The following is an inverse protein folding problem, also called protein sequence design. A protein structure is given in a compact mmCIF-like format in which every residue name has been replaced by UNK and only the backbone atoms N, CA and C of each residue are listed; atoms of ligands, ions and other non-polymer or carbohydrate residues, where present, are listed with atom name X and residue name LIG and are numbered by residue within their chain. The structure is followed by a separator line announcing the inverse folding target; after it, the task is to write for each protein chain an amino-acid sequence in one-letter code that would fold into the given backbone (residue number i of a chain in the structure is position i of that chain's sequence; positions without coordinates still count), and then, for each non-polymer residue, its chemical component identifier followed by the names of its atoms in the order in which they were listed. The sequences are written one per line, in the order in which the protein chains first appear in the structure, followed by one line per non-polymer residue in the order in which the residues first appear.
data_IF_148487904511
#
_entry.id   IF_148487904511
#
_cell.length_a   1.000
_cell.length_b   1.000
_cell.length_c   1.000
_cell.angle_alpha   90.00
_cell.angle_beta   90.00
_cell.angle_gamma   90.00
#
_symmetry.space_group_name_H-M   'P 1'
#
loop_
_entity.id
_entity.type
_entity.pdbx_description
1 polymer ?
#
# COMPACT_ATOMS: atom_id res chain seq x y z
N UNK A 1 -13.97 11.93 -4.88
CA UNK A 1 -13.25 10.77 -4.08
C UNK A 1 -12.30 10.34 -4.29
N UNK A 2 -11.12 10.79 -5.00
CA UNK A 2 -9.96 10.79 -5.61
C UNK A 2 -9.13 10.95 -3.89
N UNK A 3 -9.84 11.83 -3.02
CA UNK A 3 -9.26 12.45 -1.86
C UNK A 3 -8.89 11.93 -0.66
N UNK A 4 -10.11 10.56 -1.10
CA UNK A 4 -11.00 9.58 0.03
C UNK A 4 -10.75 8.36 -0.15
N UNK A 5 -10.56 7.59 -1.05
CA UNK A 5 -10.07 6.57 -1.32
C UNK A 5 -9.62 5.97 -2.58
N UNK A 6 -8.76 4.77 -2.87
CA UNK A 6 -8.40 4.67 -3.80
C UNK A 6 -9.23 3.86 -4.90
N UNK A 7 -8.93 4.08 -5.72
CA UNK A 7 -9.80 4.33 -7.42
C UNK A 7 -9.02 1.97 -7.79
N UNK A 8 -9.78 1.34 -8.00
CA UNK A 8 -8.96 -0.39 -8.69
C UNK A 8 -8.89 0.01 -10.12
N UNK A 9 -8.49 -1.11 -10.30
CA UNK A 9 -8.18 -1.70 -11.80
C UNK A 9 -9.42 -1.37 -12.65
N UNK A 10 -10.50 -2.38 -12.13
CA UNK A 10 -11.32 -2.85 -12.76
C UNK A 10 -12.60 -1.42 -13.03
N UNK A 11 -12.61 -0.54 -12.25
CA UNK A 11 -13.44 0.91 -11.71
C UNK A 11 -12.97 1.49 -13.30
N UNK A 12 -11.61 1.55 -13.46
CA UNK A 12 -10.73 2.40 -14.55
C UNK A 12 -10.64 1.69 -16.09
N UNK A 13 -10.71 0.58 -15.96
CA UNK A 13 -9.88 -0.20 -17.16
C UNK A 13 -10.68 -0.12 -18.42
N UNK A 14 -11.93 0.43 -18.38
CA UNK A 14 -13.27 1.20 -19.39
C UNK A 14 -13.30 2.19 -19.75
N UNK A 15 -11.99 2.61 -18.83
CA UNK A 15 -11.84 4.33 -19.54
C UNK A 15 -11.31 4.67 -20.82
N UNK A 16 -11.40 5.67 -21.48
CA UNK A 16 -10.67 6.31 -22.46
C UNK A 16 -9.41 6.85 -22.09
N UNK A 17 -8.64 6.80 -22.94
CA UNK A 17 -7.27 7.78 -22.55
C UNK A 17 -7.44 9.26 -22.46
N UNK A 18 -8.64 9.59 -23.15
CA UNK A 18 -8.93 10.87 -22.59
C UNK A 18 -9.57 11.21 -21.68
N UNK A 19 -10.43 10.02 -20.78
CA UNK A 19 -11.10 9.75 -19.51
C UNK A 19 -10.19 9.75 -18.60
N UNK A 20 -8.71 8.88 -19.18
CA UNK A 20 -7.69 8.81 -18.00
C UNK A 20 -6.75 9.87 -17.92
N UNK A 21 -6.65 10.43 -18.96
CA UNK A 21 -6.13 12.09 -18.88
C UNK A 21 -7.02 12.86 -18.03
N UNK A 22 -8.10 13.03 -18.54
CA UNK A 22 -9.04 13.87 -17.68
C UNK A 22 -9.07 14.07 -16.06
N UNK A 23 -9.33 12.51 -15.78
CA UNK A 23 -9.13 12.00 -14.48
C UNK A 23 -8.18 12.37 -13.45
N UNK A 24 -7.06 12.09 -13.83
CA UNK A 24 -5.21 12.25 -13.76
C UNK A 24 -5.05 13.75 -13.60
N UNK A 25 -5.21 14.78 -14.23
CA UNK A 25 -5.41 16.25 -14.36
C UNK A 25 -6.38 16.85 -13.68
N UNK A 26 -7.68 16.20 -13.20
CA UNK A 26 -9.01 16.38 -12.22
C UNK A 26 -7.84 16.71 -10.48
N UNK A 27 -7.22 15.60 -10.37
CA UNK A 27 -6.57 15.72 -8.89
C UNK A 27 -5.60 17.10 -8.63
N UNK A 28 -4.93 16.64 -9.69
CA UNK A 28 -3.82 18.42 -9.87
C UNK A 28 -4.78 19.38 -10.44
N UNK A 29 -5.82 19.79 -10.65
CA UNK A 29 -6.82 20.76 -10.92
C UNK A 29 -7.48 20.70 -9.21
N UNK A 30 -7.79 20.45 -8.64
CA UNK A 30 -7.93 20.24 -7.03
C UNK A 30 -7.28 21.01 -6.15
N UNK A 31 -5.99 20.55 -6.39
CA UNK A 31 -5.30 21.09 -5.61
C UNK A 31 -4.74 22.65 -6.61
N UNK A 32 -5.07 23.15 -7.29
CA UNK A 32 -5.09 24.72 -8.15
C UNK A 32 -3.84 24.57 -9.17
N UNK A 33 -3.67 23.51 -9.56
CA UNK A 33 -2.67 23.53 -10.78
C UNK A 33 -2.99 24.13 -11.65
N UNK A 34 -2.49 25.14 -12.60
CA UNK A 34 -2.54 26.01 -14.07
C UNK A 34 -2.12 25.02 -15.01
N UNK A 35 -2.86 25.08 -16.08
CA UNK A 35 -2.51 23.80 -17.21
C UNK A 35 -2.13 24.28 -18.33
N UNK A 36 -0.52 23.99 -19.27
CA UNK A 36 -0.04 24.81 -20.45
C UNK A 36 -0.85 24.18 -21.39
N UNK A 37 -1.58 22.98 -21.54
CA UNK A 37 -2.15 22.98 -22.54
C UNK A 37 -3.51 23.21 -22.66
N UNK A 38 -4.16 23.67 -23.49
CA UNK A 38 -5.31 24.82 -23.76
C UNK A 38 -6.26 24.24 -23.61
N UNK A 39 -6.50 22.88 -23.94
CA UNK A 39 -7.71 21.72 -23.89
C UNK A 39 -7.84 21.46 -22.07
N UNK A 40 -6.84 21.09 -21.68
CA UNK A 40 -7.03 20.73 -20.65
C UNK A 40 -7.64 22.57 -19.52
N UNK A 41 -6.97 23.24 -20.08
CA UNK A 41 -7.45 24.79 -19.19
C UNK A 41 -8.46 25.02 -19.18
N UNK A 42 -8.72 24.84 -20.63
CA UNK A 42 -10.49 25.14 -21.57
C UNK A 42 -11.84 24.86 -20.50
N UNK A 43 -11.07 22.89 -20.14
CA UNK A 43 -11.77 22.10 -19.77
C UNK A 43 -12.04 22.20 -18.12
N UNK A 44 -10.99 22.62 -17.43
CA UNK A 44 -11.06 23.22 -15.81
C UNK A 44 -11.91 24.38 -15.61
N UNK A 45 -11.36 25.44 -16.33
CA UNK A 45 -11.87 26.85 -16.45
C UNK A 45 -13.26 27.08 -16.59
N UNK A 46 -13.96 25.52 -17.38
CA UNK A 46 -15.73 25.80 -16.95
C UNK A 46 -16.42 25.04 -15.82
N UNK A 47 -15.20 24.48 -14.96
CA UNK A 47 -15.39 23.93 -13.92
C UNK A 47 -16.12 25.03 -12.38
N UNK A 48 -17.00 24.60 -11.84
CA UNK A 48 -17.43 25.94 -11.02
C UNK A 48 -16.56 25.83 -9.80
N UNK A 49 -15.47 24.67 -9.70
CA UNK A 49 -15.43 24.03 -8.46
C UNK A 49 -13.65 24.69 -8.51
N UNK A 50 -12.92 24.61 -9.89
CA UNK A 50 -11.28 24.98 -10.54
C UNK A 50 -11.20 26.43 -9.81
N UNK A 51 -9.97 26.56 -9.41
CA UNK A 51 -9.28 27.76 -9.12
C UNK A 51 -7.87 27.86 -9.29
N UNK A 52 -7.50 27.87 -10.48
CA UNK A 52 -5.85 27.69 -10.88
C UNK A 52 -4.93 28.84 -10.24
N UNK A 53 -4.40 28.15 -9.30
CA UNK A 53 -3.20 29.65 -8.44
C UNK A 53 -1.91 29.13 -8.48
N UNK A 54 -1.62 27.95 -9.11
CA UNK A 54 -0.36 27.22 -9.02
C UNK A 54 0.31 27.02 -10.21
N UNK A 55 1.14 27.59 -11.08
CA UNK A 55 1.77 27.59 -12.08
C UNK A 55 2.36 25.91 -12.15
N UNK A 56 2.48 25.43 -13.49
CA UNK A 56 2.82 24.02 -14.07
C UNK A 56 4.58 23.77 -13.18
N UNK A 57 5.48 24.63 -13.74
CA UNK A 57 6.30 24.70 -13.14
C UNK A 57 6.67 24.57 -11.31
N UNK A 58 5.69 25.55 -10.41
CA UNK A 58 5.91 25.44 -9.23
C UNK A 58 4.74 24.49 -8.72
N UNK A 59 4.30 23.66 -9.28
CA UNK A 59 3.54 22.53 -8.44
C UNK A 59 4.07 21.27 -7.76
N UNK A 60 4.37 21.48 -6.90
CA UNK A 60 4.12 20.28 -5.94
C UNK A 60 3.43 18.89 -5.84
N UNK A 61 3.68 17.58 -6.48
CA UNK A 61 3.23 16.74 -5.75
C UNK A 61 3.00 16.26 -4.51
N UNK A 62 3.87 16.62 -3.81
CA UNK A 62 3.48 17.11 -2.13
C UNK A 62 2.30 16.82 -1.35
N UNK A 63 1.60 18.19 -2.09
CA UNK A 63 0.35 18.57 -2.05
C UNK A 63 -0.29 17.23 -1.72
N UNK A 64 -0.39 16.37 -2.69
CA UNK A 64 -1.41 15.29 -2.75
C UNK A 64 -1.63 14.17 -1.72
N UNK A 65 -2.24 13.56 -1.18
CA UNK A 65 -2.58 12.81 -0.41
C UNK A 65 -2.49 11.25 -0.83
N UNK A 66 -2.34 10.34 0.24
CA UNK A 66 -1.94 9.11 -0.05
C UNK A 66 -2.98 8.52 -1.23
N UNK A 67 -4.23 8.68 -1.35
CA UNK A 67 -5.05 8.35 -1.96
C UNK A 67 -5.02 8.76 -3.35
N UNK A 68 -4.32 10.59 -3.43
CA UNK A 68 -4.22 11.21 -4.81
C UNK A 68 -3.90 10.47 -5.44
N UNK A 69 -2.39 10.07 -4.89
CA UNK A 69 -1.04 9.71 -5.04
C UNK A 69 -1.04 8.65 -6.09
N UNK A 70 -1.91 7.47 -4.95
CA UNK A 70 -1.62 6.04 -5.86
C UNK A 70 -3.20 6.04 -6.93
N UNK A 71 -4.01 6.77 -6.92
CA UNK A 71 -4.85 7.21 -8.04
C UNK A 71 -4.47 7.77 -9.23
N UNK A 72 -3.21 8.56 -8.94
CA UNK A 72 -2.61 9.43 -10.29
C UNK A 72 -1.97 8.39 -10.51
N UNK A 73 -1.27 7.80 -9.91
CA UNK A 73 -0.25 6.30 -10.11
C UNK A 73 -1.15 4.81 -11.51
N UNK A 74 -2.05 4.37 -10.74
CA UNK A 74 -3.32 3.74 -11.20
C UNK A 74 -3.59 3.92 -12.63
N UNK A 75 -4.13 5.61 -12.52
CA UNK A 75 -4.64 6.41 -13.80
C UNK A 75 -3.80 6.31 -15.11
N UNK A 76 -2.22 6.80 -14.63
CA UNK A 76 -1.28 6.59 -15.38
C UNK A 76 -0.70 5.42 -15.68
N UNK A 77 -0.71 4.57 -15.06
CA UNK A 77 -0.37 3.21 -15.73
C UNK A 77 -1.50 2.52 -16.61
N UNK A 78 -2.68 2.56 -16.28
CA UNK A 78 -3.53 2.27 -17.60
C UNK A 78 -3.61 2.64 -18.90
N UNK A 79 -3.02 4.34 -18.22
CA UNK A 79 -3.17 4.77 -19.50
C UNK A 79 -2.25 4.28 -20.76
N UNK A 80 -0.72 4.27 -20.39
CA UNK A 80 -0.05 4.11 -21.00
C UNK A 80 0.10 2.73 -21.07
N UNK A 81 -1.18 1.46 -20.80
CA UNK A 81 -0.74 0.55 -21.14
C UNK A 81 -0.02 -0.85 -20.26
N UNK A 82 0.51 0.12 -19.07
CA UNK A 82 1.45 -0.64 -18.13
C UNK A 82 0.86 -1.18 -17.18
N UNK A 83 -0.21 -0.77 -17.04
CA UNK A 83 -1.37 -1.67 -15.90
C UNK A 83 -2.09 -2.55 -17.04
N UNK A 84 -1.42 -4.23 -16.33
CA UNK A 84 -2.56 -5.17 -16.40
C UNK A 84 -2.84 -5.68 -15.67
N UNK A 85 -4.80 -6.21 -15.68
CA UNK A 85 -5.30 -6.72 -14.48
C UNK A 85 -4.92 -8.06 -13.98
N UNK A 86 -3.42 -8.53 -14.50
CA UNK A 86 -2.88 -9.42 -13.44
C UNK A 86 -1.31 -8.72 -13.33
N UNK A 87 -0.60 -9.17 -11.89
CA UNK A 87 0.17 -8.82 -11.57
C UNK A 87 1.34 -8.20 -12.39
N UNK A 88 1.75 -6.70 -12.03
CA UNK A 88 2.65 -5.96 -13.01
C UNK A 88 2.78 -5.15 -11.87
N UNK A 89 3.86 -5.04 -11.17
CA UNK A 89 4.58 -3.72 -10.74
C UNK A 89 4.31 -2.54 -10.82
N UNK A 90 3.99 -1.67 -10.02
CA UNK A 90 2.88 -0.55 -10.03
C UNK A 90 4.67 0.29 -10.57
N UNK A 91 3.90 1.43 -11.39
CA UNK A 91 4.64 2.44 -12.44
C UNK A 91 5.44 3.25 -11.06
N UNK A 92 4.87 3.30 -9.60
CA UNK A 92 5.42 3.90 -8.55
C UNK A 92 6.22 3.12 -7.44
N UNK A 93 7.37 2.02 -8.06
CA UNK A 93 7.91 1.87 -7.09
C UNK A 93 6.75 0.34 -6.29
N UNK A 94 5.45 0.36 -6.20
CA UNK A 94 4.71 -0.27 -4.86
C UNK A 94 5.28 -1.77 -5.86
N UNK A 95 5.31 -3.36 -4.85
CA UNK A 95 5.42 -4.25 -5.66
C UNK A 95 3.76 -4.67 -5.29
N UNK A 96 3.25 -5.46 -6.18
CA UNK A 96 2.41 -6.13 -6.31
C UNK A 96 2.37 -7.94 -6.03
N UNK A 97 1.54 -7.87 -4.55
CA UNK A 97 2.15 -9.45 -4.48
C UNK A 97 1.17 -10.20 -5.41
N UNK A 98 1.71 -10.78 -6.16
CA UNK A 98 0.87 -11.77 -7.55
C UNK A 98 0.12 -12.90 -6.43
N UNK A 99 -1.24 -13.30 -7.07
CA UNK A 99 -1.83 -14.80 -6.77
C UNK A 99 -0.96 -15.83 -6.54
N UNK A 100 -0.28 -16.77 -6.87
CA UNK A 100 0.80 -17.55 -6.46
C UNK A 100 1.57 -17.33 -4.81
N UNK A 101 1.69 -15.99 -4.66
CA UNK A 101 2.32 -15.71 -3.45
C UNK A 101 1.35 -15.70 -2.24
N UNK A 102 -0.39 -14.49 -3.07
CA UNK A 102 -1.58 -14.73 -2.09
C UNK A 102 -1.84 -16.42 -1.69
N UNK A 103 -1.55 -17.09 -2.73
CA UNK A 103 -1.83 -18.44 -2.79
C UNK A 103 -1.08 -19.13 -1.61
N UNK A 104 0.01 -18.94 -1.44
CA UNK A 104 1.06 -19.37 -0.86
C UNK A 104 0.58 -19.10 1.16
N UNK A 105 0.72 -17.70 0.82
CA UNK A 105 0.11 -17.40 2.48
C UNK A 105 -1.29 -17.85 2.65
N UNK A 106 -2.46 -17.55 1.84
CA UNK A 106 -3.25 -18.51 2.00
C UNK A 106 -3.57 -20.08 2.69
N UNK A 107 -2.25 -20.74 2.17
CA UNK A 107 -1.97 -22.23 2.79
C UNK A 107 -1.03 -22.44 4.18
N UNK A 108 -0.96 -21.16 4.49
CA UNK A 108 0.02 -20.99 5.80
C UNK A 108 1.47 -20.96 5.81
N UNK A 109 1.82 -20.92 4.19
CA UNK A 109 3.09 -20.56 3.74
C UNK A 109 3.44 -18.71 4.08
N UNK A 110 4.45 -18.52 4.91
CA UNK A 110 5.08 -17.04 5.28
C UNK A 110 5.65 -16.87 4.04
N UNK A 111 5.59 -15.59 3.48
CA UNK A 111 6.08 -15.45 2.39
C UNK A 111 6.43 -13.35 2.99
N UNK A 112 7.76 -13.20 2.21
CA UNK A 112 8.25 -11.83 2.25
C UNK A 112 7.19 -11.00 1.12
N UNK A 113 7.04 -9.66 1.69
CA UNK A 113 6.40 -9.10 1.24
C UNK A 113 7.12 -7.66 0.33
N UNK A 114 8.14 -6.98 1.05
CA UNK A 114 9.14 -5.83 1.18
C UNK A 114 8.40 -5.10 1.66
N UNK A 115 9.24 -3.69 1.69
CA UNK A 115 8.38 -2.66 3.18
C UNK A 115 7.52 -1.82 2.33
N UNK A 116 7.02 -1.94 0.90
CA UNK A 116 5.72 -1.49 0.56
C UNK A 116 5.16 -2.56 -1.09
N UNK A 117 3.97 -2.57 -0.40
CA UNK A 117 3.31 -3.61 -1.38
C UNK A 117 1.94 -3.21 -1.38
N UNK A 118 1.31 -4.10 -2.53
CA UNK A 118 -0.29 -4.07 -2.78
C UNK A 118 -0.27 -5.31 -2.76
N UNK A 119 -1.93 -5.85 -1.53
CA UNK A 119 -1.86 -7.42 -1.65
C UNK A 119 -3.39 -7.07 -0.78
N UNK A 120 -4.61 -8.01 -1.36
CA UNK A 120 -6.32 -7.83 -0.79
C UNK A 120 -6.01 -8.76 0.34
N UNK A 121 -5.79 -8.84 1.90
CA UNK A 121 -5.82 -8.51 3.00
C UNK A 121 -6.93 -9.64 3.65
N UNK A 122 -7.81 -8.91 3.22
CA UNK A 122 -9.28 -9.84 3.50
C UNK A 122 -9.91 -10.28 3.05
N UNK A 123 -9.40 -10.79 1.51
CA UNK A 123 -10.16 -11.53 0.54
C UNK A 123 -11.45 -10.88 -0.09
N UNK A 124 -11.30 -9.11 0.08
CA UNK A 124 -12.97 -8.56 -0.04
C UNK A 124 -12.74 -8.46 -1.71
N UNK A 125 -11.71 -8.47 -2.60
CA UNK A 125 -11.25 -8.21 -3.85
C UNK A 125 -11.03 -7.17 -4.20
N UNK A 126 -10.63 -6.21 -2.88
CA UNK A 126 -9.56 -4.88 -3.64
C UNK A 126 -8.46 -5.18 -2.64
N UNK A 127 -7.30 -4.40 -3.51
CA UNK A 127 -5.88 -4.43 -2.80
C UNK A 127 -5.90 -3.84 -1.71
N UNK A 128 -5.06 -3.94 -0.49
CA UNK A 128 -4.70 -3.02 0.60
C UNK A 128 -3.24 -2.47 0.00
N UNK A 129 -3.39 -1.21 0.20
CA UNK A 129 -2.17 -0.83 -0.05
C UNK A 129 -0.98 -1.26 1.86
N UNK A 130 0.12 -1.75 1.56
CA UNK A 130 0.97 -1.85 2.76
C UNK A 130 1.70 -0.84 2.66
N UNK A 131 2.21 -0.27 3.64
CA UNK A 131 3.75 0.43 3.64
C UNK A 131 4.31 0.45 5.07
N UNK A 132 5.54 0.16 5.34
CA UNK A 132 6.17 0.26 6.27
C UNK A 132 7.73 1.38 6.29
N UNK A 133 7.37 2.23 7.41
CA UNK A 133 8.05 3.44 7.92
C UNK A 133 8.55 3.28 9.23
N UNK A 134 10.10 3.31 8.72
CA UNK A 134 11.03 3.46 9.83
C UNK A 134 11.31 4.28 9.98
N UNK A 135 11.93 4.91 11.37
CA UNK A 135 12.37 6.48 11.65
C UNK A 135 14.07 5.95 12.86
N UNK A 136 15.08 5.59 12.19
CA UNK A 136 15.83 5.18 13.27
C UNK A 136 17.16 6.28 13.57
N UNK A 137 16.27 7.42 14.34
CA UNK A 137 16.91 8.32 14.64
C UNK A 137 17.58 8.29 16.27
N UNK A 138 16.43 7.15 16.91
CA UNK A 138 16.67 7.43 17.91
C UNK A 138 16.51 5.72 18.59
N UNK A 139 16.74 5.70 19.63
CA UNK A 139 16.81 3.88 19.78
C UNK A 139 15.67 4.14 21.35
N UNK A 140 14.82 2.98 21.03
CA UNK A 140 14.36 1.81 19.65
C UNK A 140 14.36 2.58 18.64
N UNK A 141 13.94 1.67 17.49
CA UNK A 141 13.49 2.23 16.06
C UNK A 141 11.85 2.86 15.98
N UNK A 142 11.43 3.80 16.04
CA UNK A 142 10.14 4.01 15.62
C UNK A 142 9.35 3.67 14.46
N UNK A 143 8.34 2.67 14.15
CA UNK A 143 7.91 2.30 12.99
C UNK A 143 6.57 2.19 12.63
N UNK A 144 5.87 2.76 11.47
CA UNK A 144 4.82 3.22 11.53
C UNK A 144 4.40 2.03 10.45
N UNK A 145 3.19 0.62 10.50
CA UNK A 145 2.74 -0.21 9.43
C UNK A 145 1.26 1.08 9.14
N UNK A 146 1.52 1.40 7.83
CA UNK A 146 0.05 1.52 6.86
C UNK A 146 -0.57 0.99 6.20
N UNK A 147 -2.10 0.69 6.20
CA UNK A 147 -2.41 -0.11 5.73
C UNK A 147 -3.83 0.42 5.29
N UNK A 148 -3.97 0.90 3.59
CA UNK A 148 -4.64 1.74 3.41
C UNK A 148 -4.52 2.99 3.80
N UNK A 149 -6.09 3.09 4.62
CA UNK A 149 -6.18 4.78 5.10
C UNK A 149 -5.77 4.42 6.76
N UNK A 150 -5.36 3.45 7.50
CA UNK A 150 -5.00 2.79 8.79
C UNK A 150 -3.65 3.20 9.21
N UNK A 151 -3.19 3.55 9.92
CA UNK A 151 -1.71 3.69 10.59
C UNK A 151 -2.05 3.15 12.03
N UNK A 152 -0.93 2.34 12.30
CA UNK A 152 -0.06 1.73 13.83
C UNK A 152 1.12 2.04 13.64
N UNK A 153 1.63 3.39 15.21
CA UNK A 153 2.92 3.29 15.22
C UNK A 153 3.40 2.78 16.29
N UNK A 154 4.43 1.94 16.27
CA UNK A 154 5.13 1.54 17.51
C UNK A 154 6.76 1.58 17.72
N UNK A 155 7.06 0.86 18.81
CA UNK A 155 8.88 1.33 18.70
C UNK A 155 9.25 -0.56 18.80
N UNK A 156 10.12 -0.28 18.51
CA UNK A 156 10.91 -1.79 18.22
C UNK A 156 12.21 -1.79 18.20
N UNK A 157 13.49 -2.65 18.38
CA UNK A 157 14.17 -2.89 18.80
C UNK A 157 15.11 -3.25 16.78
N UNK A 158 15.64 -3.11 16.45
CA UNK A 158 15.96 -2.90 14.99
C UNK A 158 15.16 -3.74 14.22
N UNK A 159 14.26 -2.59 14.00
CA UNK A 159 13.39 -2.91 13.17
C UNK A 159 13.90 -3.92 11.62
N UNK A 160 13.27 -4.74 11.13
CA UNK A 160 13.52 -5.26 9.67
C UNK A 160 12.87 -4.13 8.52
N UNK A 161 12.78 -4.08 7.62
CA UNK A 161 12.05 -3.34 6.41
C UNK A 161 11.35 -3.86 5.68
N UNK A 162 11.21 -5.19 5.82
CA UNK A 162 10.46 -6.07 5.07
C UNK A 162 9.59 -6.78 5.83
N UNK A 163 8.08 -6.31 5.53
CA UNK A 163 7.43 -6.88 5.64
C UNK A 163 6.86 -8.21 5.27
N UNK A 164 5.88 -9.20 6.48
CA UNK A 164 5.55 -10.36 5.80
C UNK A 164 4.28 -11.12 6.07
N UNK A 165 3.92 -11.54 5.03
CA UNK A 165 2.60 -12.01 5.01
C UNK A 165 2.05 -13.68 5.65
N UNK A 166 1.27 -14.11 6.04
CA UNK A 166 0.60 -15.23 5.95
C UNK A 166 -0.77 -15.42 6.37
N UNK A 167 -1.35 -16.27 6.04
CA UNK A 167 -3.10 -17.00 6.45
C UNK A 167 -2.63 -18.07 7.70
N UNK A 168 -3.82 -18.11 9.01
CA UNK A 168 -3.92 -18.51 9.94
C UNK A 168 -5.18 -19.69 9.42
N UNK A 169 -5.82 -19.32 8.97
CA UNK A 169 -7.07 -19.40 8.45
C UNK A 169 -7.67 -19.75 7.06
N UNK A 170 -6.61 -19.63 6.36
CA UNK A 170 -7.46 -19.73 4.90
C UNK A 170 -7.95 -18.86 3.69
N UNK A 171 -8.08 -17.38 5.02
CA UNK A 171 -9.04 -16.62 4.41
C UNK A 171 -8.25 -14.95 4.46
N UNK A 172 -7.93 -14.40 5.85
CA UNK A 172 -7.14 -13.67 6.45
C UNK A 172 -5.91 -13.91 5.96
N UNK A 173 -5.13 -12.39 5.46
CA UNK A 173 -3.55 -12.57 5.22
C UNK A 173 -3.53 -11.60 6.43
N UNK A 174 -2.45 -12.24 7.40
CA UNK A 174 -1.49 -10.89 8.43
C UNK A 174 -0.35 -11.07 8.42
N UNK A 175 -0.26 -9.43 8.46
CA UNK A 175 0.95 -9.09 8.17
C UNK A 175 1.77 -8.77 9.60
N UNK A 176 3.14 -9.06 9.03
CA UNK A 176 4.26 -8.86 10.40
C UNK A 176 5.19 -7.98 9.89
N UNK A 177 5.42 -7.69 11.14
CA UNK A 177 6.93 -6.72 11.84
C UNK A 177 7.58 -7.34 12.39
N UNK A 178 9.43 -7.51 11.87
CA UNK A 178 10.41 -8.41 12.60
C UNK A 178 11.33 -7.10 13.21
N UNK A 179 11.67 -7.79 14.05
CA UNK A 179 12.44 -6.69 15.03
C UNK A 179 14.01 -8.09 15.82
N UNK A 180 15.16 -7.13 15.79
CA UNK A 180 15.78 -8.20 16.93
C UNK A 180 16.04 -7.05 18.16
N UNK A 181 15.41 -7.77 18.91
CA UNK A 181 16.41 -7.21 20.64
C UNK A 181 17.64 -6.58 20.48
N UNK A 182 17.99 -6.36 21.51
CA UNK A 182 20.02 -5.92 22.19
C UNK A 182 20.49 -7.03 21.91
N UNK A 183 19.72 -8.10 22.52
CA UNK A 183 20.48 -9.33 22.65
C UNK A 183 20.39 -9.94 21.39
N UNK A 184 20.17 -10.02 20.31
CA UNK A 184 19.68 -10.73 19.13
C UNK A 184 18.65 -11.66 18.94
N UNK A 185 17.59 -11.10 20.12
CA UNK A 185 16.61 -11.85 20.06
C UNK A 185 15.34 -11.74 19.52
N UNK A 186 15.10 -12.37 18.65
CA UNK A 186 14.19 -11.96 17.31
C UNK A 186 12.70 -12.04 18.31
N UNK A 187 11.98 -11.53 17.49
CA UNK A 187 10.46 -10.62 18.14
C UNK A 187 9.63 -10.54 16.47
N UNK A 188 8.68 -11.00 16.23
CA UNK A 188 7.66 -11.07 15.58
C UNK A 188 6.82 -10.51 15.60
N UNK A 189 5.70 -9.15 15.29
CA UNK A 189 4.21 -8.67 15.57
C UNK A 189 3.71 -8.47 14.64
N UNK A 190 2.39 -9.02 14.43
CA UNK A 190 1.28 -9.74 14.15
C UNK A 190 0.27 -8.74 14.10
N UNK A 191 -0.29 -8.67 12.98
CA UNK A 191 -1.53 -7.33 12.60
C UNK A 191 -2.61 -7.81 11.81
N UNK A 192 -3.72 -7.70 11.80
CA UNK A 192 -4.58 -7.76 11.38
C UNK A 192 -5.66 -6.88 10.64
N UNK A 193 -5.69 -6.99 9.57
CA UNK A 193 -7.01 -5.40 8.60
C UNK A 193 -8.07 -6.22 8.25
N UNK A 194 -9.01 -5.78 8.80
CA UNK A 194 -10.93 -6.21 8.34
C UNK A 194 -11.27 -5.65 7.20
N UNK A 195 -10.18 -4.55 6.69
CA UNK A 195 -10.75 -3.86 5.28
C UNK A 195 -11.00 -2.14 5.71
N UNK A 196 -11.48 -2.34 7.13
CA UNK A 196 -12.09 -0.71 8.00
C UNK A 196 -10.54 0.00 9.17
N UNK A 197 -10.33 -1.50 9.93
CA UNK A 197 -9.21 -1.63 11.37
C UNK A 197 -7.71 -2.17 11.11
N UNK A 198 -7.41 -1.27 11.35
CA UNK A 198 -5.79 -2.17 11.72
C UNK A 198 -5.80 -2.22 13.44
N UNK A 199 -5.38 -3.83 13.57
CA UNK A 199 -4.87 -3.84 14.95
C UNK A 199 -3.67 -4.98 15.43
N UNK A 200 -2.98 -4.19 16.59
CA UNK A 200 -1.59 -5.39 16.99
C UNK A 200 -2.40 -6.25 17.47
N UNK A 201 -2.88 -8.14 16.58
CA UNK A 201 -2.87 -9.03 17.49
C UNK A 201 -2.23 -9.67 18.48
N UNK A 202 -0.60 -9.39 18.42
CA UNK A 202 0.40 -10.24 19.51
C UNK A 202 1.54 -10.43 19.04
N UNK A 203 2.47 -11.10 19.91
CA UNK A 203 3.77 -11.14 18.81
C UNK A 203 4.17 -12.50 19.41
N UNK A 204 5.32 -13.02 18.90
CA UNK A 204 6.12 -14.78 19.26
C UNK A 204 7.57 -14.20 19.20
N UNK A 205 8.08 -14.38 20.28
CA UNK A 205 9.55 -14.61 20.14
C UNK A 205 10.30 -15.47 19.31
N UNK A 206 10.49 -14.87 17.92
CA UNK A 206 10.91 -15.84 17.17
C UNK A 206 10.92 -14.94 15.37
N UNK A 207 11.94 -15.08 14.76
CA UNK A 207 11.94 -14.40 13.27
C UNK A 207 10.77 -15.27 12.73
N UNK A 208 10.61 -14.57 10.88
CA UNK A 208 9.25 -15.35 10.07
C UNK A 208 10.59 -16.79 9.48
N UNK A 209 11.19 -16.60 9.36
CA UNK A 209 11.85 -17.76 8.92
C UNK A 209 11.52 -19.03 9.65
N UNK A 210 11.98 -19.31 10.94
CA UNK A 210 11.79 -20.30 11.76
C UNK A 210 10.29 -20.29 12.19
N UNK A 211 9.10 -19.74 11.37
CA UNK A 211 8.18 -20.10 11.97
C UNK A 211 7.39 -21.48 10.99
N UNK A 212 6.36 -21.83 11.23
CA UNK A 212 5.28 -22.60 10.16
C UNK A 212 3.85 -22.32 10.95
N UNK A 213 2.88 -22.62 9.70
CA UNK A 213 1.41 -22.94 10.23
C UNK A 213 1.65 -24.12 10.30
N UNK A 214 -0.07 -24.53 11.04
CA UNK A 214 -0.06 -26.12 11.70
C UNK A 214 -1.01 -25.31 12.23
N UNK A 215 -2.23 -26.23 11.62
CA UNK A 215 -3.67 -26.63 12.29
C UNK A 215 -4.12 -25.13 12.64
N UNK A 216 -4.00 -23.70 11.41
CA UNK A 216 -4.14 -22.30 11.97
C UNK A 216 -3.39 -21.75 13.37
N UNK A 217 -1.94 -22.60 14.05
CA UNK A 217 -1.82 -21.79 14.90
C UNK A 217 -0.12 -22.01 14.08
N UNK A 218 0.59 -20.67 14.89
CA UNK A 218 2.00 -20.35 14.67
C UNK A 218 2.74 -21.63 15.47
N UNK A 219 4.00 -22.33 14.62
CA UNK A 219 4.65 -22.93 15.29
C UNK A 219 6.16 -21.90 14.93
N UNK A 220 7.35 -22.37 15.82
CA UNK A 220 8.26 -22.18 15.90
C UNK A 220 9.02 -23.48 15.02
N UNK A 221 9.68 -23.43 14.48
CA UNK A 221 10.78 -24.99 13.64
C UNK A 221 11.86 -24.82 15.33
N UNK A 222 11.47 -26.47 15.71
CA UNK A 222 12.71 -27.09 16.61
C UNK A 222 13.64 -26.73 15.68
N UNK A 223 15.32 -26.83 16.10
CA UNK A 223 16.10 -26.59 15.56
C UNK A 223 16.89 -27.74 15.39
#
# INVERSE_FOLDING_TARGET
DSDSRAYTYDELSNLSQDELRLAINEIYARHGRIFDAADLQNYFNSKSWYNGTVSADDFSESVFNTYEKSNVDLLSSIREGTATGTAAGSADGHTVIDDAAVKKMLNGEIVELGTDCMLDLNQDGNKDWLHLTLIKIEYPDTYTLTVSSESLTDKGENVKEDLYGVSLNGKDILVMVYEYGPSDDPLTTFFSYDGNTLKNIGQIATNPENMKVDNGEIKTKTR
#
